data_IF_873264823235
#
_entry.id   IF_873264823235
#
_cell.length_a   1.000
_cell.length_b   1.000
_cell.length_c   1.000
_cell.angle_alpha   90.00
_cell.angle_beta   90.00
_cell.angle_gamma   90.00
#
_symmetry.space_group_name_H-M   'P 1'
#
loop_
_entity.id
_entity.type
_entity.pdbx_description
1 polymer ?
#
# COMPACT_ATOMS: atom_id res chain seq x y z
N UNK A 1 -2.06 -5.84 7.14
CA UNK A 1 -1.57 -6.77 5.77
C UNK A 1 -1.01 -7.30 6.08
N UNK A 2 0.27 -7.38 7.04
CA UNK A 2 1.26 -8.25 7.04
C UNK A 2 0.96 -9.59 7.00
N UNK A 3 -0.28 -10.15 8.24
CA UNK A 3 -0.92 -11.38 8.31
C UNK A 3 -1.69 -11.74 6.83
N UNK A 4 -1.59 -11.31 6.06
CA UNK A 4 -2.16 -11.99 4.76
C UNK A 4 -0.86 -12.27 3.57
N UNK A 5 -0.06 -11.22 4.35
CA UNK A 5 0.54 -11.91 3.15
C UNK A 5 1.89 -12.58 3.60
N UNK A 6 1.72 -12.78 4.75
CA UNK A 6 2.50 -14.26 5.36
C UNK A 6 1.74 -15.41 5.02
N UNK A 7 0.33 -15.41 5.07
CA UNK A 7 -0.60 -15.90 4.59
C UNK A 7 -0.03 -16.84 3.00
N UNK A 8 0.05 -15.66 2.24
CA UNK A 8 0.59 -15.77 0.62
C UNK A 8 1.63 -16.04 0.38
N UNK A 9 2.54 -15.78 1.53
CA UNK A 9 3.82 -16.60 0.87
C UNK A 9 3.95 -17.96 1.27
N UNK A 10 3.15 -18.34 2.52
CA UNK A 10 3.10 -19.84 2.63
C UNK A 10 2.21 -20.73 1.71
N UNK A 11 1.06 -19.62 1.08
CA UNK A 11 0.07 -20.22 -0.48
C UNK A 11 1.00 -20.88 -1.64
N UNK A 12 2.25 -19.63 -1.94
CA UNK A 12 2.63 -19.56 -3.23
C UNK A 12 4.08 -20.54 -3.06
N UNK A 13 4.24 -21.08 -1.96
CA UNK A 13 5.70 -21.58 -1.63
C UNK A 13 6.88 -20.62 -1.66
N UNK A 14 6.53 -19.75 -1.37
CA UNK A 14 7.59 -18.34 -1.54
C UNK A 14 8.40 -18.66 -0.22
N UNK A 15 8.31 -19.57 0.91
CA UNK A 15 8.85 -19.43 2.20
C UNK A 15 9.59 -20.52 1.98
N UNK A 16 10.66 -20.72 2.56
CA UNK A 16 11.21 -22.05 2.73
C UNK A 16 10.60 -23.79 3.54
N UNK A 17 9.84 -23.12 4.44
CA UNK A 17 8.77 -23.88 4.64
C UNK A 17 8.02 -25.03 4.21
N UNK A 18 7.96 -26.03 3.97
CA UNK A 18 7.00 -27.07 3.29
C UNK A 18 6.02 -27.56 4.67
N UNK A 19 4.56 -27.23 4.33
CA UNK A 19 3.65 -27.55 5.65
C UNK A 19 3.30 -29.17 5.14
N UNK A 20 2.99 -30.18 5.86
CA UNK A 20 2.54 -31.46 5.86
C UNK A 20 1.12 -31.16 5.64
N UNK A 21 0.40 -32.04 5.26
CA UNK A 21 -1.18 -32.48 5.44
C UNK A 21 -2.15 -31.90 6.09
N UNK A 22 -1.89 -32.10 7.65
CA UNK A 22 -2.84 -31.90 8.64
C UNK A 22 -1.97 -30.33 8.88
N UNK A 23 -0.62 -29.61 8.94
CA UNK A 23 -0.65 -28.39 8.74
C UNK A 23 -1.16 -27.61 8.19
N UNK A 24 -1.58 -28.12 6.65
CA UNK A 24 -1.93 -27.20 5.66
C UNK A 24 -3.96 -26.88 6.44
N UNK A 25 -4.00 -28.47 6.90
CA UNK A 25 -5.38 -28.07 7.48
C UNK A 25 -5.65 -27.02 8.33
N UNK A 26 -4.76 -27.51 9.46
CA UNK A 26 -4.60 -26.52 10.08
C UNK A 26 -4.41 -24.73 9.95
N UNK A 27 -3.76 -24.56 8.95
CA UNK A 27 -3.60 -23.32 8.60
C UNK A 27 -4.63 -22.93 7.74
N UNK A 28 -5.92 -23.70 7.03
CA UNK A 28 -6.61 -22.96 6.28
C UNK A 28 -7.83 -22.32 7.53
N UNK A 29 -8.43 -23.37 8.64
CA UNK A 29 -9.08 -23.45 9.73
C UNK A 29 -8.59 -21.94 10.46
N UNK A 30 -7.58 -22.31 10.64
CA UNK A 30 -6.45 -20.48 11.11
C UNK A 30 -6.94 -19.63 10.44
N UNK A 31 -6.83 -19.44 9.13
CA UNK A 31 -7.17 -18.31 7.90
C UNK A 31 -8.17 -17.62 8.11
N UNK A 32 -9.31 -18.81 8.01
CA UNK A 32 -10.55 -18.42 7.74
C UNK A 32 -11.12 -17.93 8.95
N UNK A 33 -10.93 -18.26 10.28
CA UNK A 33 -11.66 -17.19 11.60
C UNK A 33 -10.40 -15.90 11.46
N UNK A 34 -9.20 -16.11 11.51
CA UNK A 34 -8.70 -14.83 11.12
C UNK A 34 -9.03 -13.75 10.45
N UNK A 35 -9.61 -14.03 8.71
CA UNK A 35 -10.38 -13.45 8.44
C UNK A 35 -11.85 -13.02 8.53
N UNK A 36 -12.43 -13.87 9.89
CA UNK A 36 -14.04 -13.28 9.99
C UNK A 36 -13.76 -12.65 11.23
N UNK A 37 -12.64 -12.72 11.90
CA UNK A 37 -12.33 -11.70 13.60
C UNK A 37 -11.82 -10.62 12.89
N UNK A 38 -10.98 -10.67 12.08
CA UNK A 38 -10.63 -9.16 11.34
C UNK A 38 -11.53 -8.31 11.12
N UNK A 39 -12.94 -9.17 10.36
CA UNK A 39 -13.67 -8.22 9.21
C UNK A 39 -15.19 -8.14 10.91
N UNK A 40 -14.83 -8.53 11.41
CA UNK A 40 -16.21 -8.10 12.82
C UNK A 40 -15.31 -7.07 13.66
N UNK A 41 -13.90 -7.01 13.70
CA UNK A 41 -13.53 -6.02 14.43
C UNK A 41 -13.50 -4.72 13.68
N UNK A 42 -13.10 -5.03 12.33
CA UNK A 42 -13.03 -3.54 11.49
C UNK A 42 -14.16 -3.03 11.17
N UNK A 43 -15.20 -3.90 11.36
CA UNK A 43 -16.90 -3.69 11.00
C UNK A 43 -17.07 -2.87 12.44
N UNK A 44 -16.78 -3.35 13.41
CA UNK A 44 -17.16 -2.63 14.85
C UNK A 44 -16.34 -1.43 15.04
N UNK A 45 -14.91 -1.34 14.62
CA UNK A 45 -14.32 0.15 14.36
C UNK A 45 -14.32 0.68 13.62
N UNK A 46 -15.64 0.13 12.32
CA UNK A 46 -15.59 1.69 11.52
C UNK A 46 -16.84 2.73 11.87
N UNK A 47 -17.78 2.42 12.80
CA UNK A 47 -18.43 3.44 13.60
C UNK A 47 -18.00 4.60 14.36
N UNK A 48 -16.39 4.39 14.23
CA UNK A 48 -16.13 5.64 14.93
C UNK A 48 -15.39 6.67 13.41
N UNK A 49 -15.81 5.66 12.46
CA UNK A 49 -15.40 6.86 11.18
C UNK A 49 -13.48 6.77 11.30
N UNK A 50 -12.83 6.31 12.09
CA UNK A 50 -11.29 6.56 11.86
C UNK A 50 -10.71 4.73 11.17
N UNK A 51 -11.40 3.92 11.00
CA UNK A 51 -11.31 3.10 10.49
C UNK A 51 -12.29 2.61 9.38
N UNK A 52 -11.72 2.49 7.93
CA UNK A 52 -12.67 1.90 7.05
C UNK A 52 -12.28 0.39 7.11
N UNK A 53 -13.62 0.05 6.82
CA UNK A 53 -13.71 -1.58 7.03
C UNK A 53 -13.89 -2.63 5.82
N UNK A 54 -12.83 -2.30 4.78
CA UNK A 54 -12.82 -2.61 3.43
C UNK A 54 -11.55 -3.83 4.10
N UNK A 55 -11.68 -4.54 2.92
CA UNK A 55 -10.92 -6.10 3.38
C UNK A 55 -9.65 -5.78 2.62
N UNK A 56 -8.54 -6.33 3.31
CA UNK A 56 -7.35 -5.78 2.65
C UNK A 56 -7.16 -7.09 1.66
N UNK A 57 -6.65 -6.85 0.03
CA UNK A 57 -6.68 -7.82 -0.89
C UNK A 57 -5.21 -7.77 -1.11
N UNK A 58 -4.45 -8.47 -0.34
CA UNK A 58 -2.88 -8.90 -0.85
C UNK A 58 -2.72 -9.37 -1.84
N UNK A 59 -3.02 -9.99 -2.95
CA UNK A 59 -2.88 -10.89 -4.24
C UNK A 59 -2.77 -9.31 -5.03
N UNK A 60 -4.12 -8.51 -4.77
CA UNK A 60 -3.99 -7.26 -5.91
C UNK A 60 -3.07 -6.46 -5.56
N UNK A 61 -2.53 -5.86 -4.40
CA UNK A 61 -1.21 -5.34 -3.94
C UNK A 61 0.05 -5.94 -4.11
N UNK A 62 0.20 -7.24 -4.70
CA UNK A 62 1.60 -8.03 -4.94
C UNK A 62 1.22 -8.36 -6.39
N UNK A 63 0.35 -8.34 -7.02
CA UNK A 63 0.20 -7.82 -8.48
C UNK A 63 0.30 -6.57 -8.91
N UNK A 64 0.37 -5.41 -8.33
CA UNK A 64 0.61 -4.45 -8.21
C UNK A 64 2.61 -3.69 -7.85
N UNK A 65 2.73 -4.58 -6.98
CA UNK A 65 3.82 -4.15 -6.42
C UNK A 65 4.92 -5.07 -7.39
N UNK A 66 4.68 -6.59 -8.44
CA UNK A 66 5.58 -6.90 -8.73
C UNK A 66 5.99 -7.20 -9.92
N UNK A 67 5.39 -5.41 -10.69
CA UNK A 67 6.07 -4.92 -11.73
C UNK A 67 7.48 -4.33 -11.35
N UNK A 68 7.42 -4.36 -10.39
CA UNK A 68 8.73 -3.30 -9.60
C UNK A 68 9.94 -4.15 -8.90
N UNK A 69 9.33 -5.28 -8.10
CA UNK A 69 9.92 -6.26 -7.07
C UNK A 69 9.17 -7.18 -7.40
N UNK A 70 10.11 -8.36 -7.31
CA UNK A 70 10.48 -9.79 -8.01
C UNK A 70 9.33 -10.49 -6.64
N UNK A 71 8.50 -11.12 -6.98
CA UNK A 71 7.87 -11.77 -5.48
C UNK A 71 8.66 -12.93 -4.80
N UNK A 72 10.08 -13.21 -5.26
CA UNK A 72 10.98 -13.83 -4.86
C UNK A 72 11.59 -13.26 -3.75
N UNK A 73 11.85 -12.00 -3.95
CA UNK A 73 12.63 -11.07 -2.95
C UNK A 73 11.67 -10.42 -1.30
N UNK A 74 11.69 -11.91 -0.77
CA UNK A 74 10.40 -11.38 0.11
C UNK A 74 10.63 -10.44 1.30
N UNK A 75 9.71 -9.47 1.64
CA UNK A 75 9.73 -8.75 2.78
C UNK A 75 8.91 -7.70 2.96
N UNK A 76 8.92 -6.25 3.55
CA UNK A 76 7.84 -5.87 3.37
C UNK A 76 7.95 -4.24 1.87
N UNK A 77 8.75 -4.38 1.24
CA UNK A 77 9.08 -3.86 0.10
C UNK A 77 7.75 -3.78 -0.85
N UNK A 78 7.79 -4.78 -1.30
CA UNK A 78 6.98 -5.13 -2.43
C UNK A 78 5.59 -4.81 -1.75
N UNK A 79 4.83 -5.14 -0.57
CA UNK A 79 3.78 -4.73 -0.01
C UNK A 79 3.65 -3.14 0.10
N UNK A 80 4.93 -2.29 0.58
CA UNK A 80 4.97 -1.00 0.71
C UNK A 80 4.63 -0.04 -1.01
N UNK A 81 5.43 -0.57 -1.99
CA UNK A 81 5.16 -0.63 -3.44
C UNK A 81 3.60 -0.32 -3.74
N UNK A 82 3.41 -2.08 -3.50
CA UNK A 82 2.18 -2.34 -3.86
C UNK A 82 0.90 -1.85 -3.53
N UNK A 83 0.63 -1.64 -2.19
CA UNK A 83 -0.17 -0.83 -1.66
C UNK A 83 -0.13 0.99 -2.04
N UNK A 84 0.90 1.35 -1.88
CA UNK A 84 1.08 2.66 -2.23
C UNK A 84 0.35 2.95 -3.82
N UNK A 85 0.68 1.92 -4.99
CA UNK A 85 0.63 1.94 -6.11
C UNK A 85 -1.46 1.72 -6.48
N UNK A 86 -1.86 0.68 -5.49
CA UNK A 86 -3.40 0.12 -5.30
C UNK A 86 -4.34 1.54 -4.81
N UNK A 87 -3.96 2.10 -3.75
CA UNK A 87 -4.58 3.06 -2.83
C UNK A 87 -4.60 4.15 -3.52
N UNK A 88 -3.31 5.02 -4.03
CA UNK A 88 -3.30 6.46 -4.70
C UNK A 88 -4.43 7.06 -5.49
N UNK A 89 -4.95 7.85 -5.47
CA UNK A 89 -6.33 8.22 -6.87
C UNK A 89 -7.06 6.81 -6.59
N UNK A 90 -7.10 6.20 -6.10
CA UNK A 90 -8.47 5.16 -5.60
C UNK A 90 -8.93 5.52 -4.29
N UNK A 91 -8.31 5.36 -3.10
CA UNK A 91 -8.94 5.28 -2.16
C UNK A 91 -7.98 6.63 -1.04
N UNK A 92 -6.99 7.19 -1.39
CA UNK A 92 -6.02 7.95 -0.89
C UNK A 92 -5.66 9.22 -1.89
N UNK A 93 -5.35 10.45 -1.00
CA UNK A 93 -5.21 11.47 -1.91
C UNK A 93 -3.17 11.36 -2.15
N UNK A 94 -2.63 10.85 -1.18
CA UNK A 94 -1.14 10.95 -0.85
C UNK A 94 -0.79 9.66 -0.50
N UNK A 95 0.87 9.68 -0.90
CA UNK A 95 1.24 8.85 0.22
C UNK A 95 2.26 9.11 1.35
N UNK A 96 2.75 8.92 2.11
CA UNK A 96 4.06 9.24 2.69
C UNK A 96 4.56 7.49 3.54
N UNK A 97 5.60 7.40 3.06
CA UNK A 97 6.29 5.73 3.44
C UNK A 97 7.35 6.53 4.27
N UNK A 98 7.09 5.85 5.79
CA UNK A 98 7.49 6.50 6.91
C UNK A 98 8.40 4.98 7.01
N UNK A 99 9.87 5.10 7.49
CA UNK A 99 10.91 4.13 7.89
C UNK A 99 11.78 4.71 8.64
N UNK A 100 12.36 3.64 10.06
CA UNK A 100 13.45 4.24 10.91
C UNK A 100 14.61 4.33 9.84
N UNK A 101 15.10 4.82 10.48
CA UNK A 101 16.95 4.98 9.84
C UNK A 101 17.34 4.06 8.94
N UNK A 102 17.91 3.77 8.48
CA UNK A 102 18.31 2.71 7.44
C UNK A 102 17.70 1.88 7.60
N UNK A 103 16.39 2.04 7.34
CA UNK A 103 15.53 0.65 6.51
C UNK A 103 15.46 0.29 4.81
N UNK A 104 16.35 -0.54 4.96
CA UNK A 104 16.55 -1.09 3.99
C UNK A 104 15.32 -1.62 3.37
N UNK A 105 14.34 -1.87 3.24
CA UNK A 105 12.86 -2.09 2.46
C UNK A 105 12.60 -0.98 2.14
N UNK A 106 12.35 0.29 3.18
CA UNK A 106 11.98 1.76 3.28
C UNK A 106 12.46 2.31 1.97
N UNK A 107 14.19 2.14 1.99
CA UNK A 107 15.06 3.19 0.96
C UNK A 107 14.50 2.41 -0.33
N UNK A 108 14.22 1.28 -0.08
CA UNK A 108 14.30 0.09 -1.50
C UNK A 108 12.72 0.78 -2.13
N UNK A 109 11.81 1.19 -1.05
CA UNK A 109 10.50 1.17 -2.23
C UNK A 109 10.45 3.07 -2.06
N UNK A 110 11.03 3.42 -1.52
CA UNK A 110 11.11 5.11 -1.89
C UNK A 110 12.07 5.36 -3.21
N UNK A 111 12.55 4.82 -3.73
CA UNK A 111 13.80 4.58 -5.14
C UNK A 111 12.80 4.02 -5.81
N UNK A 112 12.11 3.25 -5.52
CA UNK A 112 11.20 3.13 -6.83
C UNK A 112 9.52 3.57 -7.14
N UNK A 113 9.54 3.82 -5.58
CA UNK A 113 7.92 5.24 -5.53
C UNK A 113 8.20 5.96 -6.34
N UNK A 114 9.56 7.13 -5.71
CA UNK A 114 9.97 8.27 -6.51
C UNK A 114 9.54 8.69 -7.76
N UNK A 115 10.39 7.33 -8.98
CA UNK A 115 9.86 6.87 -10.15
C UNK A 115 8.79 6.67 -10.67
N UNK A 116 8.12 5.92 -9.66
CA UNK A 116 6.56 5.14 -10.30
C UNK A 116 5.60 6.17 -10.07
N UNK A 117 5.02 6.74 -8.83
CA UNK A 117 4.06 7.78 -8.30
C UNK A 117 4.18 8.66 -9.85
N UNK A 118 3.43 8.06 -10.80
CA UNK A 118 3.38 8.99 -11.94
C UNK A 118 1.68 8.71 -12.11
N UNK A 119 1.32 9.16 -12.90
CA UNK A 119 -0.14 9.04 -14.07
C UNK A 119 -0.36 7.79 -14.91
N UNK A 120 1.26 7.64 -15.60
CA UNK A 120 1.70 6.29 -16.18
C UNK A 120 1.55 5.24 -15.44
N UNK A 121 2.50 4.94 -14.39
CA UNK A 121 2.26 4.20 -12.98
C UNK A 121 1.08 3.81 -12.73
N UNK A 122 0.31 4.65 -12.02
CA UNK A 122 -0.76 4.17 -11.42
C UNK A 122 -1.84 3.58 -12.44
N UNK A 123 -2.14 4.16 -14.16
CA UNK A 123 -3.05 4.00 -14.80
C UNK A 123 -2.57 2.05 -15.19
N UNK A 124 -1.33 2.26 -14.95
CA UNK A 124 -0.90 0.63 -15.20
C UNK A 124 -1.80 -0.82 -14.05
N UNK A 125 -2.23 0.15 -12.95
CA UNK A 125 -2.78 -1.19 -11.93
C UNK A 125 -4.04 -1.55 -12.49
N UNK A 126 -4.73 -0.75 -13.24
CA UNK A 126 -6.14 -0.50 -13.67
C UNK A 126 -6.72 0.03 -15.11
N UNK A 127 -5.90 -0.39 -15.63
CA UNK A 127 -5.87 -0.33 -16.95
C UNK A 127 -7.24 0.28 -18.00
N UNK A 128 -8.62 -0.27 -17.44
CA UNK A 128 -9.77 -0.15 -18.15
C UNK A 128 -10.68 0.68 -17.33
N UNK A 129 -10.08 1.60 -16.22
CA UNK A 129 -10.85 2.57 -15.65
C UNK A 129 -10.95 4.13 -15.76
N UNK A 130 -11.61 4.05 -16.98
CA UNK A 130 -12.39 5.34 -18.06
C UNK A 130 -11.78 6.23 -16.17
N UNK A 131 -12.73 6.08 -15.62
CA UNK A 131 -12.78 7.13 -14.88
C UNK A 131 -11.32 7.38 -14.08
N UNK A 132 -10.28 6.95 -13.75
CA UNK A 132 -9.35 6.97 -13.01
C UNK A 132 -8.67 7.75 -14.24
N UNK A 133 -8.55 7.41 -15.37
CA UNK A 133 -8.00 8.08 -16.81
C UNK A 133 -8.63 9.46 -16.95
N UNK A 134 -10.18 9.74 -16.48
CA UNK A 134 -10.50 10.93 -16.83
C UNK A 134 -9.66 12.00 -14.85
N UNK A 135 -10.15 11.58 -14.22
CA UNK A 135 -9.21 12.13 -12.77
C UNK A 135 -7.72 12.36 -12.87
N UNK A 136 -7.04 11.37 -13.46
CA UNK A 136 -5.72 12.08 -13.90
C UNK A 136 -4.99 12.85 -15.03
N UNK A 137 -6.49 13.10 -15.86
CA UNK A 137 -5.94 13.70 -17.55
C UNK A 137 -4.72 15.02 -17.01
N UNK A 138 -4.87 15.88 -16.21
CA UNK A 138 -4.20 16.79 -15.72
C UNK A 138 -2.95 16.80 -14.65
N UNK A 139 -2.75 15.62 -14.44
CA UNK A 139 -1.85 14.84 -13.00
C UNK A 139 -1.21 14.15 -13.56
N UNK A 140 0.43 14.46 -13.72
CA UNK A 140 1.71 14.04 -14.12
C UNK A 140 2.11 13.12 -12.91
N UNK A 141 2.39 13.99 -11.87
CA UNK A 141 3.24 12.67 -10.65
C UNK A 141 1.90 12.81 -9.69
N UNK A 142 2.09 12.22 -8.94
CA UNK A 142 1.42 11.62 -7.80
C UNK A 142 2.14 12.36 -6.53
N UNK A 143 1.27 12.46 -5.36
CA UNK A 143 1.78 13.02 -4.30
C UNK A 143 2.50 11.94 -3.28
N UNK A 144 3.79 12.00 -3.36
CA UNK A 144 4.85 11.13 -2.35
C UNK A 144 5.31 11.31 -2.17
N UNK A 145 5.75 10.95 -0.72
CA UNK A 145 6.44 11.50 0.31
C UNK A 145 7.25 10.30 0.79
N UNK A 146 8.91 9.99 1.34
CA UNK A 146 9.55 9.03 2.04
C UNK A 146 10.21 10.13 3.04
N UNK A 147 10.16 9.90 4.30
CA UNK A 147 10.18 10.17 5.40
C UNK A 147 11.33 9.15 6.45
N UNK A 148 12.34 9.24 6.79
CA UNK A 148 13.44 8.48 7.98
C UNK A 148 12.66 8.90 9.03
N UNK A 149 12.78 8.19 9.93
CA UNK A 149 12.34 9.03 11.80
C UNK A 149 13.61 8.08 12.57
N UNK A 150 13.83 9.12 12.98
CA UNK A 150 15.37 8.25 14.35
C UNK A 150 14.13 8.46 15.78
N UNK A 151 13.27 9.04 15.71
CA UNK A 151 12.77 9.47 16.92
C UNK A 151 12.92 10.84 17.25
N UNK A 152 13.64 11.55 16.65
CA UNK A 152 13.38 13.08 17.23
C UNK A 152 12.95 13.95 16.07
N UNK A 153 12.62 15.02 17.25
CA UNK A 153 11.72 16.05 16.47
C UNK A 153 12.13 16.80 14.67
N UNK A 154 11.68 16.17 13.73
CA UNK A 154 12.11 16.41 12.27
C UNK A 154 12.39 17.84 12.69
N UNK A 155 13.25 18.14 11.72
CA UNK A 155 13.96 19.68 10.84
C UNK A 155 13.00 20.02 9.95
N UNK A 156 13.34 21.61 9.70
CA UNK A 156 12.25 22.40 9.39
C UNK A 156 12.54 21.78 7.79
N UNK A 157 13.41 21.17 7.08
CA UNK A 157 13.41 20.93 5.67
C UNK A 157 12.00 19.94 5.77
N UNK A 158 12.01 19.01 6.36
CA UNK A 158 10.89 17.90 6.35
C UNK A 158 9.89 18.31 6.93
N UNK A 159 9.63 19.33 7.81
CA UNK A 159 7.94 20.19 7.73
C UNK A 159 7.75 21.14 6.36
N UNK A 160 8.63 21.34 6.08
CA UNK A 160 8.81 21.85 4.14
C UNK A 160 8.19 21.40 3.17
N UNK A 161 8.85 20.16 3.24
CA UNK A 161 8.53 18.81 2.41
C UNK A 161 6.96 18.21 2.72
N UNK A 162 6.29 18.00 4.12
CA UNK A 162 5.05 17.75 4.49
C UNK A 162 4.05 18.81 3.94
N UNK A 163 4.40 20.11 4.36
CA UNK A 163 3.40 21.12 3.82
C UNK A 163 3.46 21.41 2.40
N UNK A 164 4.56 21.44 1.13
CA UNK A 164 4.22 20.83 -0.45
C UNK A 164 3.45 19.95 -0.19
N UNK A 165 3.89 18.64 0.17
CA UNK A 165 3.33 16.96 0.22
C UNK A 165 1.65 17.36 0.17
N UNK A 166 1.23 18.20 1.35
CA UNK A 166 -0.07 18.75 1.33
C UNK A 166 -0.96 19.21 0.26
N UNK A 167 -0.32 20.43 -0.18
CA UNK A 167 -0.51 21.23 -1.01
C UNK A 167 -0.92 20.16 -2.59
N UNK A 168 -0.27 19.14 -2.50
CA UNK A 168 -0.29 18.22 -4.14
C UNK A 168 -1.12 17.10 -3.53
N UNK A 169 -1.39 16.90 -2.74
CA UNK A 169 -2.29 16.23 -1.86
C UNK A 169 -3.68 16.79 -1.96
N UNK A 170 -4.11 17.42 -1.37
CA UNK A 170 -5.36 18.25 -1.58
C UNK A 170 -5.91 18.70 -2.66
N UNK A 171 -5.08 19.13 -3.58
CA UNK A 171 -5.49 19.33 -5.35
C UNK A 171 -5.68 17.97 -5.91
N UNK A 172 -4.66 17.10 -5.69
CA UNK A 172 -5.71 15.65 -6.06
C UNK A 172 -7.19 15.32 -5.18
N UNK A 173 -7.44 15.62 -4.22
CA UNK A 173 -8.33 15.31 -3.02
C UNK A 173 -9.74 16.28 -4.26
N UNK A 174 -9.36 17.26 -4.25
CA UNK A 174 -10.51 18.19 -4.92
C UNK A 174 -10.44 17.67 -6.47
N UNK A 175 -10.04 16.88 -6.93
CA UNK A 175 -10.42 16.19 -8.28
C UNK A 175 -11.03 14.90 -7.65
N UNK A 176 -10.33 14.20 -6.63
CA UNK A 176 -10.95 12.75 -6.28
C UNK A 176 -12.52 13.12 -5.64
N UNK A 177 -12.69 14.03 -4.95
CA UNK A 177 -14.08 14.51 -4.74
C UNK A 177 -14.95 15.37 -6.29
N UNK A 178 -14.61 15.84 -6.88
CA UNK A 178 -15.09 16.20 -8.13
C UNK A 178 -15.59 14.80 -9.55
N UNK A 179 -14.60 14.36 -9.31
CA UNK A 179 -15.04 12.92 -10.10
C UNK A 179 -15.55 11.41 -8.81
N UNK A 180 -16.05 11.79 -7.95
CA UNK A 180 -16.57 10.62 -7.24
C UNK A 180 -17.87 10.41 -7.39
#
# INVERSE_FOLDING_TARGET
EWVHYSDYLVEKGLTDYQMTKMEKLGFFIRKKFMVKDEARIKSILSGSGLVHSQPINVRSIINNGKAYISENLTGEAILTVGSSMSEIATDTCGVIAIGPFGCMPNRLSEAILNETMSREGKLKTDPNNKRLCTLLADTQDLPFLAIESDGSPFPQLINAKLEAFCLRAERLNKRMLKYN
#
